data_IF_602841584686
#
_entry.id   IF_602841584686
#
_cell.length_a   1.000
_cell.length_b   1.000
_cell.length_c   1.000
_cell.angle_alpha   90.00
_cell.angle_beta   90.00
_cell.angle_gamma   90.00
#
_symmetry.space_group_name_H-M   'P 1'
#
loop_
_entity.id
_entity.type
_entity.pdbx_description
1 polymer ?
#
# COMPACT_ATOMS: atom_id res chain seq x y z
N UNK A 1 -18.62 -11.38 -2.95
CA UNK A 1 -17.03 -10.89 -2.90
C UNK A 1 -17.16 -12.31 -2.53
N UNK A 2 -16.37 -13.35 -3.46
CA UNK A 2 -15.80 -14.74 -3.27
C UNK A 2 -14.39 -14.81 -2.49
N UNK A 3 -14.21 -15.15 -1.66
CA UNK A 3 -13.10 -15.29 -1.11
C UNK A 3 -12.09 -16.60 -1.99
N UNK A 4 -11.64 -16.55 -2.97
CA UNK A 4 -11.17 -17.39 -3.50
C UNK A 4 -9.59 -17.81 -3.49
N UNK A 5 -8.90 -18.71 -3.08
CA UNK A 5 -7.27 -18.98 -2.80
C UNK A 5 -6.52 -18.20 -2.20
N UNK A 6 -6.26 -18.33 -1.04
CA UNK A 6 -5.01 -19.08 -0.25
C UNK A 6 -4.33 -20.03 -0.52
N UNK A 7 -3.95 -21.16 -1.43
CA UNK A 7 -2.75 -21.88 -1.44
C UNK A 7 -2.42 -22.40 -2.86
N UNK A 8 -1.51 -22.89 -2.65
CA UNK A 8 -0.93 -23.06 -3.88
C UNK A 8 0.09 -21.82 -4.36
N UNK A 9 1.75 -22.22 -4.26
CA UNK A 9 3.28 -21.90 -4.60
C UNK A 9 4.21 -22.15 -3.98
N UNK A 10 4.79 -23.20 -4.72
CA UNK A 10 5.75 -23.66 -4.55
C UNK A 10 6.00 -24.87 -5.76
N UNK A 11 5.84 -24.94 -7.16
CA UNK A 11 5.55 -25.87 -8.63
C UNK A 11 5.70 -24.80 -9.57
N UNK A 12 7.04 -23.97 -9.47
CA UNK A 12 7.49 -23.08 -10.62
C UNK A 12 8.86 -23.29 -10.64
N UNK A 13 9.70 -24.48 -10.85
CA UNK A 13 10.85 -24.65 -11.64
C UNK A 13 11.06 -25.52 -12.30
N UNK A 14 10.28 -26.23 -13.45
CA UNK A 14 10.79 -27.32 -13.85
C UNK A 14 9.97 -27.71 -15.09
N UNK A 15 9.12 -26.97 -15.82
CA UNK A 15 8.58 -27.77 -17.35
C UNK A 15 9.99 -27.78 -18.03
N UNK A 16 10.10 -28.86 -18.36
CA UNK A 16 10.97 -29.28 -19.52
C UNK A 16 10.00 -29.37 -20.47
N UNK A 17 10.25 -27.90 -21.71
CA UNK A 17 9.26 -28.35 -22.69
C UNK A 17 9.91 -29.62 -23.77
N UNK A 18 9.03 -30.17 -23.79
CA UNK A 18 9.12 -31.34 -24.75
C UNK A 18 8.99 -30.74 -26.13
N UNK A 19 9.29 -30.04 -27.29
CA UNK A 19 8.93 -29.44 -28.60
C UNK A 19 8.68 -30.52 -28.91
N UNK A 20 6.89 -29.74 -29.15
CA UNK A 20 6.36 -30.33 -30.47
C UNK A 20 6.29 -29.63 -31.95
N UNK A 21 6.49 -30.50 -32.21
CA UNK A 21 6.97 -30.44 -34.03
C UNK A 21 5.35 -29.42 -34.63
N UNK A 22 5.84 -28.33 -34.83
CA UNK A 22 4.65 -27.60 -35.74
C UNK A 22 5.07 -27.93 -37.13
N UNK A 23 3.61 -28.55 -38.39
CA UNK A 23 3.70 -28.76 -39.30
C UNK A 23 3.32 -26.95 -39.90
N UNK A 24 4.33 -26.41 -40.93
CA UNK A 24 3.82 -25.71 -41.80
C UNK A 24 3.68 -26.31 -43.67
N UNK A 25 2.84 -25.80 -43.89
CA UNK A 25 2.43 -26.09 -45.35
C UNK A 25 3.24 -25.01 -46.05
N UNK A 26 3.70 -24.89 -47.16
CA UNK A 26 4.23 -24.40 -48.14
C UNK A 26 5.10 -25.68 -49.62
N UNK A 27 4.32 -25.36 -50.82
CA UNK A 27 4.64 -25.86 -51.86
C UNK A 27 5.68 -24.76 -52.30
N UNK A 28 6.64 -25.11 -53.13
CA UNK A 28 8.04 -24.67 -54.19
C UNK A 28 8.66 -25.66 -55.00
N UNK A 29 8.56 -25.90 -55.97
CA UNK A 29 9.10 -26.95 -56.91
C UNK A 29 10.46 -26.71 -57.29
N UNK A 30 11.33 -28.02 -57.28
CA UNK A 30 11.63 -28.53 -58.42
C UNK A 30 13.86 -27.49 -58.41
N UNK A 31 15.21 -27.44 -58.07
CA UNK A 31 16.22 -28.05 -58.20
C UNK A 31 17.08 -29.17 -57.92
N UNK A 32 17.04 -30.32 -58.61
CA UNK A 32 17.88 -31.87 -58.21
C UNK A 32 19.07 -31.34 -58.86
N UNK A 33 19.81 -30.99 -57.61
CA UNK A 33 21.47 -30.97 -56.94
C UNK A 33 22.07 -31.91 -56.52
N UNK A 34 22.09 -33.54 -56.99
CA UNK A 34 22.59 -34.11 -55.96
C UNK A 34 23.69 -34.64 -55.55
N UNK A 35 23.83 -33.64 -54.46
CA UNK A 35 24.97 -33.34 -53.56
C UNK A 35 24.88 -34.78 -52.32
N UNK A 36 26.02 -35.25 -52.69
CA UNK A 36 25.90 -37.00 -52.26
C UNK A 36 26.08 -36.47 -50.62
N UNK A 37 25.53 -35.93 -49.60
CA UNK A 37 25.41 -35.75 -48.13
C UNK A 37 26.22 -37.15 -47.88
N UNK A 38 27.35 -37.10 -47.27
CA UNK A 38 27.83 -37.83 -46.28
C UNK A 38 27.35 -37.93 -45.28
N UNK A 39 26.17 -38.47 -44.88
CA UNK A 39 25.40 -39.07 -43.46
C UNK A 39 26.81 -39.39 -42.73
N UNK A 40 27.80 -38.76 -41.99
CA UNK A 40 28.12 -39.15 -40.72
C UNK A 40 27.31 -40.01 -40.00
N UNK A 41 27.12 -41.03 -40.07
CA UNK A 41 26.14 -42.33 -38.80
C UNK A 41 26.88 -41.83 -37.40
N UNK A 42 26.39 -40.85 -36.86
CA UNK A 42 26.11 -40.71 -35.40
C UNK A 42 26.43 -42.09 -34.88
N UNK A 43 27.48 -42.56 -34.57
CA UNK A 43 27.38 -43.76 -33.75
C UNK A 43 26.80 -43.12 -32.26
N UNK A 44 25.73 -44.24 -32.27
CA UNK A 44 25.46 -43.88 -30.41
C UNK A 44 26.04 -43.46 -29.39
N UNK A 45 26.62 -43.05 -28.76
CA UNK A 45 27.59 -42.70 -27.88
C UNK A 45 26.87 -43.56 -26.66
N UNK A 46 27.52 -44.96 -26.50
CA UNK A 46 26.63 -45.69 -25.23
C UNK A 46 26.86 -44.72 -24.01
N UNK A 47 25.32 -44.03 -23.85
CA UNK A 47 24.88 -43.78 -22.40
C UNK A 47 24.54 -44.20 -21.92
N UNK A 48 24.99 -44.37 -20.40
CA UNK A 48 24.02 -45.24 -19.18
C UNK A 48 22.98 -44.90 -18.44
N UNK A 49 22.38 -45.10 -17.61
CA UNK A 49 21.47 -44.08 -16.83
C UNK A 49 22.30 -43.88 -15.78
N UNK A 50 22.09 -42.81 -15.10
CA UNK A 50 22.49 -42.33 -14.11
C UNK A 50 21.73 -43.37 -12.68
N UNK A 51 22.74 -43.93 -11.72
CA UNK A 51 22.29 -43.78 -10.37
C UNK A 51 20.43 -43.41 -10.04
N UNK A 52 19.72 -43.54 -9.48
CA UNK A 52 18.48 -42.76 -8.83
C UNK A 52 18.67 -42.16 -7.73
N UNK A 53 19.73 -42.70 -7.11
CA UNK A 53 20.20 -41.71 -5.78
C UNK A 53 21.29 -40.17 -6.18
N UNK A 54 21.91 -40.49 -7.08
CA UNK A 54 22.94 -39.77 -7.92
C UNK A 54 22.39 -38.40 -8.57
N UNK A 55 21.22 -39.59 -9.35
CA UNK A 55 19.94 -38.47 -10.09
C UNK A 55 19.56 -37.38 -9.31
N UNK A 56 18.73 -37.61 -7.91
CA UNK A 56 17.88 -36.79 -7.02
C UNK A 56 18.56 -36.26 -6.31
N UNK A 57 20.05 -36.39 -5.74
CA UNK A 57 21.06 -35.44 -5.12
C UNK A 57 21.08 -34.38 -6.62
N UNK A 58 21.53 -34.53 -8.00
CA UNK A 58 22.57 -34.14 -8.62
C UNK A 58 21.11 -32.58 -8.97
N UNK A 59 20.15 -33.26 -8.68
CA UNK A 59 18.82 -32.01 -9.38
C UNK A 59 18.55 -31.14 -7.99
N UNK A 60 18.39 -31.64 -7.00
CA UNK A 60 18.40 -30.92 -6.08
C UNK A 60 19.36 -29.67 -5.59
N UNK A 61 20.88 -30.50 -6.16
CA UNK A 61 21.88 -29.31 -5.98
C UNK A 61 22.00 -28.14 -7.10
N UNK A 62 21.59 -28.59 -8.36
CA UNK A 62 21.57 -28.02 -9.58
C UNK A 62 20.31 -27.05 -9.56
N UNK A 63 19.37 -27.15 -8.48
CA UNK A 63 18.12 -25.95 -8.56
C UNK A 63 18.30 -25.38 -7.28
N UNK A 64 19.40 -25.97 -5.95
CA UNK A 64 19.78 -25.18 -4.91
C UNK A 64 19.57 -23.52 -4.75
N UNK A 65 20.58 -22.49 -5.96
CA UNK A 65 20.30 -21.40 -6.57
C UNK A 65 19.82 -20.57 -6.64
N UNK A 66 18.32 -21.40 -7.43
CA UNK A 66 17.62 -20.34 -8.28
C UNK A 66 16.11 -20.87 -7.06
N UNK A 67 16.40 -21.47 -5.75
CA UNK A 67 15.80 -21.99 -4.76
C UNK A 67 15.75 -20.59 -3.66
N UNK A 68 17.58 -20.30 -3.49
CA UNK A 68 18.27 -19.57 -2.77
C UNK A 68 17.12 -18.24 -3.29
N UNK A 69 17.61 -17.95 -4.75
CA UNK A 69 16.83 -16.47 -4.98
C UNK A 69 15.81 -16.62 -4.62
N UNK A 70 15.03 -16.85 -5.06
CA UNK A 70 13.07 -17.67 -4.74
C UNK A 70 13.18 -17.02 -3.27
N UNK A 71 13.71 -17.56 -2.25
CA UNK A 71 13.65 -17.79 -0.99
C UNK A 71 13.96 -16.11 -0.40
N UNK A 72 15.05 -15.28 -1.20
CA UNK A 72 14.96 -14.38 -0.47
C UNK A 72 14.69 -13.36 -1.24
N UNK A 73 13.82 -13.33 -2.62
CA UNK A 73 13.28 -12.30 -3.25
C UNK A 73 11.67 -12.36 -2.92
N UNK A 74 10.97 -13.27 -3.19
CA UNK A 74 10.11 -13.83 -3.08
C UNK A 74 8.92 -14.36 -1.28
N UNK A 75 10.14 -15.15 -0.68
CA UNK A 75 9.68 -15.57 0.34
C UNK A 75 9.92 -14.65 1.91
N UNK A 76 11.23 -14.25 1.61
CA UNK A 76 11.25 -12.90 2.09
C UNK A 76 12.24 -13.22 3.62
N UNK A 77 13.01 -14.57 3.09
CA UNK A 77 13.88 -15.04 3.68
C UNK A 77 15.42 -14.63 4.01
N UNK A 78 15.79 -13.96 5.30
CA UNK A 78 17.29 -13.35 5.62
C UNK A 78 18.04 -14.42 5.24
N UNK A 79 18.70 -14.09 4.55
CA UNK A 79 20.01 -15.01 3.69
C UNK A 79 21.10 -15.32 5.16
N UNK A 80 21.12 -15.25 5.79
CA UNK A 80 21.74 -15.04 7.07
C UNK A 80 21.09 -16.22 7.66
N UNK A 81 19.92 -16.52 7.58
CA UNK A 81 19.34 -18.22 8.23
C UNK A 81 18.50 -18.71 7.53
N UNK A 82 19.20 -18.63 5.80
CA UNK A 82 19.08 -19.52 5.24
C UNK A 82 19.25 -21.31 5.37
N UNK A 83 20.14 -21.29 6.57
CA UNK A 83 20.48 -22.41 6.81
C UNK A 83 19.21 -23.43 7.44
N UNK A 84 18.13 -23.09 8.41
CA UNK A 84 16.85 -23.05 8.84
C UNK A 84 16.07 -23.80 8.13
N UNK A 85 15.75 -22.96 7.01
CA UNK A 85 15.25 -23.35 5.66
C UNK A 85 15.72 -24.88 4.54
N UNK A 86 17.15 -24.80 4.67
CA UNK A 86 17.73 -26.22 4.18
C UNK A 86 17.54 -27.44 5.24
N UNK A 87 17.79 -27.04 6.65
CA UNK A 87 17.43 -27.92 7.79
C UNK A 87 16.35 -28.51 7.25
N UNK A 88 15.48 -27.99 7.82
CA UNK A 88 13.52 -27.98 7.29
C UNK A 88 13.44 -28.87 6.28
N UNK A 89 13.74 -28.68 5.11
CA UNK A 89 14.14 -29.17 3.84
C UNK A 89 14.19 -30.91 4.10
N UNK A 90 15.57 -31.18 4.62
CA UNK A 90 16.26 -32.55 5.22
C UNK A 90 15.03 -32.97 6.02
N UNK A 91 14.47 -32.15 7.05
CA UNK A 91 14.02 -33.28 8.05
C UNK A 91 12.49 -33.40 7.61
N UNK A 92 12.01 -32.62 6.49
CA UNK A 92 10.36 -32.69 6.11
C UNK A 92 10.96 -33.94 4.84
N UNK A 93 11.22 -34.24 4.79
CA UNK A 93 11.12 -35.66 3.99
C UNK A 93 11.33 -37.33 4.50
N UNK A 94 11.60 -36.90 6.09
CA UNK A 94 11.56 -38.07 6.79
C UNK A 94 10.03 -38.08 8.12
N UNK A 95 9.77 -36.65 7.78
CA UNK A 95 8.20 -36.73 8.74
C UNK A 95 7.18 -37.64 8.39
N UNK A 96 6.39 -37.79 9.36
CA UNK A 96 5.36 -38.44 8.88
C UNK A 96 4.21 -37.43 8.54
N UNK A 97 3.22 -37.67 7.27
CA UNK A 97 2.12 -36.29 6.95
C UNK A 97 1.68 -35.65 7.72
N UNK A 98 1.49 -36.18 9.53
CA UNK A 98 0.72 -35.38 10.41
C UNK A 98 1.62 -34.61 10.64
N UNK A 99 2.37 -34.96 11.06
CA UNK A 99 4.24 -34.50 12.02
C UNK A 99 4.20 -32.90 10.76
N UNK A 100 3.78 -33.18 9.76
CA UNK A 100 4.10 -32.09 8.70
C UNK A 100 3.22 -31.01 8.81
N UNK A 101 1.54 -31.70 8.65
CA UNK A 101 0.60 -30.52 8.97
C UNK A 101 0.54 -29.99 10.24
N UNK A 102 1.10 -30.36 11.36
CA UNK A 102 1.09 -30.02 12.71
C UNK A 102 2.51 -28.83 12.78
N UNK A 103 3.50 -28.73 12.51
CA UNK A 103 4.70 -28.35 11.93
C UNK A 103 4.49 -27.09 10.70
N UNK A 104 3.25 -27.43 9.88
CA UNK A 104 3.05 -26.21 8.84
C UNK A 104 1.89 -25.41 9.54
N UNK A 105 1.20 -25.61 10.36
CA UNK A 105 0.20 -25.12 11.20
C UNK A 105 1.02 -24.04 12.38
N UNK A 106 2.14 -24.76 13.32
CA UNK A 106 2.64 -23.42 13.97
C UNK A 106 3.70 -22.79 13.09
N UNK A 107 4.00 -23.07 11.79
CA UNK A 107 4.77 -21.83 10.77
C UNK A 107 3.89 -21.07 9.81
N UNK A 108 2.80 -21.29 9.92
CA UNK A 108 1.41 -20.35 10.07
C UNK A 108 1.41 -19.54 11.12
N UNK A 109 1.01 -19.63 12.40
CA UNK A 109 1.32 -19.21 13.39
C UNK A 109 2.02 -18.06 13.32
N UNK A 110 3.64 -18.63 13.31
CA UNK A 110 4.74 -17.60 13.32
C UNK A 110 4.73 -16.05 12.59
N UNK A 111 4.15 -16.83 11.07
CA UNK A 111 4.00 -15.89 10.24
C UNK A 111 3.21 -14.76 10.59
N UNK A 112 1.85 -14.98 10.82
CA UNK A 112 1.09 -14.40 11.68
C UNK A 112 1.85 -13.28 12.59
N UNK A 113 2.13 -14.23 13.90
CA UNK A 113 3.03 -12.99 14.54
C UNK A 113 4.07 -12.30 14.00
N UNK A 114 4.61 -12.70 13.14
CA UNK A 114 5.71 -11.04 12.34
C UNK A 114 4.96 -10.37 11.25
N UNK A 115 3.84 -10.98 11.17
CA UNK A 115 2.90 -9.87 10.71
C UNK A 115 2.22 -8.90 11.59
N UNK A 116 1.89 -9.51 12.76
CA UNK A 116 1.82 -8.31 14.14
C UNK A 116 2.91 -7.99 14.25
N UNK A 117 3.70 -7.91 14.42
CA UNK A 117 4.96 -7.30 15.00
C UNK A 117 4.89 -6.14 13.85
N UNK A 118 4.87 -6.35 12.35
CA UNK A 118 5.20 -5.27 11.43
C UNK A 118 4.79 -3.98 10.80
N UNK A 119 3.10 -4.98 10.99
CA UNK A 119 2.48 -4.12 10.70
C UNK A 119 0.88 -3.88 10.99
N UNK A 120 0.37 -4.85 11.88
CA UNK A 120 -0.40 -4.81 11.89
C UNK A 120 -1.05 -3.96 13.72
N UNK A 121 0.27 -4.17 14.38
CA UNK A 121 0.58 -3.37 15.64
C UNK A 121 0.11 -1.58 15.29
N UNK A 122 0.90 -1.26 14.21
CA UNK A 122 0.68 0.68 13.80
C UNK A 122 -0.29 0.38 13.19
N UNK A 123 -1.02 -0.53 12.44
CA UNK A 123 -1.87 0.19 12.30
C UNK A 123 -3.22 -0.15 13.09
N UNK A 124 -3.20 -0.65 13.99
CA UNK A 124 -4.29 -0.60 15.93
C UNK A 124 -3.95 0.73 16.24
N UNK A 125 -2.44 1.18 16.73
CA UNK A 125 -2.17 2.31 17.17
C UNK A 125 -2.68 3.45 16.68
N UNK A 126 -2.37 3.43 15.31
CA UNK A 126 -2.80 4.27 14.53
C UNK A 126 -4.11 4.57 14.71
N UNK A 127 -5.12 3.79 14.73
CA UNK A 127 -6.54 3.66 14.14
C UNK A 127 -6.88 4.01 16.02
N UNK A 128 -6.35 3.37 16.99
CA UNK A 128 -7.27 3.82 18.45
C UNK A 128 -6.36 5.34 19.01
N UNK A 129 -5.19 5.43 18.13
CA UNK A 129 -4.70 6.98 19.21
C UNK A 129 -3.95 7.73 18.18
N UNK A 130 -4.10 7.79 16.81
CA UNK A 130 -3.73 8.73 15.48
C UNK A 130 -2.10 8.31 15.54
N UNK A 131 -1.54 7.73 16.02
CA UNK A 131 0.07 7.37 15.60
C UNK A 131 0.53 5.94 15.70
N UNK A 132 0.70 5.78 15.11
CA UNK A 132 1.61 4.15 14.96
C UNK A 132 2.89 3.61 15.50
N UNK A 133 2.98 4.92 16.07
CA UNK A 133 4.08 4.62 16.75
C UNK A 133 4.52 4.75 17.84
N UNK A 134 3.52 4.18 18.98
CA UNK A 134 3.05 4.21 20.02
C UNK A 134 3.18 2.94 20.41
N UNK A 135 3.22 2.69 22.25
CA UNK A 135 3.05 0.99 22.99
C UNK A 135 1.43 0.80 23.18
N UNK A 136 0.76 1.61 22.77
CA UNK A 136 -1.03 1.20 23.16
C UNK A 136 -1.83 -0.12 22.35
N UNK A 137 -1.34 -0.48 21.61
CA UNK A 137 -1.31 -1.79 21.33
C UNK A 137 -0.30 -3.12 22.00
N UNK A 138 -0.51 -3.54 22.72
CA UNK A 138 0.21 -4.83 23.36
C UNK A 138 0.67 -6.21 22.10
N UNK A 139 1.91 -6.58 21.82
CA UNK A 139 2.10 -7.40 21.41
C UNK A 139 1.70 -8.91 21.57
N UNK A 140 2.40 -8.66 22.64
CA UNK A 140 1.90 -10.13 23.52
C UNK A 140 0.78 -10.59 24.13
N UNK A 141 -0.03 -9.40 24.70
CA UNK A 141 -1.51 -9.41 24.58
C UNK A 141 -2.57 -9.51 23.53
N UNK A 142 -1.94 -9.22 22.48
CA UNK A 142 -2.66 -9.48 21.30
C UNK A 142 -2.84 -10.43 20.82
N UNK A 143 -1.60 -11.36 20.99
CA UNK A 143 -1.04 -12.78 20.22
C UNK A 143 -1.75 -14.02 21.29
N UNK A 144 -1.84 -13.28 22.39
CA UNK A 144 -2.55 -14.07 23.69
C UNK A 144 -3.76 -14.49 23.21
N UNK A 145 -4.39 -13.27 22.77
CA UNK A 145 -6.05 -13.23 22.47
C UNK A 145 -6.29 -13.81 21.68
N UNK A 146 -5.62 -13.54 20.67
CA UNK A 146 -5.78 -14.60 19.50
C UNK A 146 -5.61 -15.95 19.60
N UNK A 147 -4.24 -16.48 20.12
CA UNK A 147 -4.51 -17.93 20.24
C UNK A 147 -5.61 -18.42 21.23
N UNK A 148 -6.09 -17.65 22.34
CA UNK A 148 -6.88 -18.02 23.23
C UNK A 148 -8.32 -18.36 22.54
N UNK A 149 -8.57 -16.75 21.49
CA UNK A 149 -9.69 -17.32 20.56
C UNK A 149 -9.78 -18.18 20.14
N UNK A 150 -8.44 -18.78 18.77
CA UNK A 150 -8.45 -19.52 18.01
C UNK A 150 -8.50 -21.08 18.92
N UNK A 151 -8.47 -20.81 19.75
CA UNK A 151 -8.83 -22.06 20.77
C UNK A 151 -10.41 -22.90 21.14
N UNK A 152 -11.00 -21.38 21.27
CA UNK A 152 -12.37 -21.16 21.94
C UNK A 152 -12.20 -21.23 23.77
N UNK A 153 -10.99 -20.45 23.71
CA UNK A 153 -10.25 -20.61 25.54
C UNK A 153 -10.63 -19.22 25.85
N UNK A 154 -10.38 -18.45 25.32
CA UNK A 154 -11.15 -16.65 25.48
C UNK A 154 -12.36 -17.06 26.67
N UNK A 155 -12.12 -16.15 27.41
CA UNK A 155 -12.94 -15.83 28.55
C UNK A 155 -14.17 -14.26 27.88
N UNK A 156 -13.62 -13.71 27.44
CA UNK A 156 -14.28 -12.72 26.09
C UNK A 156 -15.20 -13.52 24.95
N UNK A 157 -16.11 -12.75 24.68
CA UNK A 157 -16.91 -13.59 23.64
C UNK A 157 -16.39 -11.85 22.43
N UNK A 158 -16.33 -12.57 21.51
CA UNK A 158 -16.11 -11.96 20.15
C UNK A 158 -16.82 -10.55 20.25
N UNK A 159 -18.03 -10.49 20.49
CA UNK A 159 -18.93 -9.23 20.55
C UNK A 159 -18.18 -8.47 21.63
N UNK A 160 -18.03 -8.97 22.69
CA UNK A 160 -17.36 -8.06 23.66
C UNK A 160 -16.22 -7.41 23.15
N UNK A 161 -15.59 -8.43 23.19
CA UNK A 161 -13.93 -7.63 22.75
C UNK A 161 -14.01 -6.90 21.44
N UNK A 162 -14.90 -7.13 20.45
CA UNK A 162 -15.38 -5.92 19.36
C UNK A 162 -15.49 -4.39 20.37
N UNK A 163 -16.90 -4.13 21.30
CA UNK A 163 -16.97 -3.64 21.77
C UNK A 163 -15.87 -2.77 22.40
N UNK A 164 -14.92 -3.94 23.21
CA UNK A 164 -14.19 -3.06 23.81
C UNK A 164 -13.04 -1.97 22.82
N UNK A 165 -12.70 -2.40 21.60
CA UNK A 165 -12.77 -1.35 20.80
C UNK A 165 -13.32 -1.00 19.77
N UNK A 166 -14.61 -0.85 20.02
CA UNK A 166 -15.24 0.26 19.06
C UNK A 166 -15.35 1.61 20.24
N UNK A 167 -15.02 1.17 21.45
CA UNK A 167 -15.32 2.53 22.67
C UNK A 167 -13.61 3.14 22.74
N UNK A 168 -12.59 2.71 22.13
CA UNK A 168 -11.59 3.02 22.04
C UNK A 168 -11.79 4.06 20.87
N UNK A 169 -11.60 3.16 20.05
CA UNK A 169 -11.97 4.31 18.72
C UNK A 169 -13.21 5.24 18.45
N UNK A 170 -14.25 5.45 19.08
CA UNK A 170 -14.97 6.69 19.16
C UNK A 170 -14.67 7.35 20.32
N UNK A 171 -13.44 6.52 21.31
CA UNK A 171 -12.90 7.53 21.83
C UNK A 171 -11.84 8.31 21.23
N UNK A 172 -11.35 8.21 20.62
CA UNK A 172 -10.35 8.97 19.99
C UNK A 172 -11.01 9.53 18.90
N UNK A 173 -12.28 9.27 18.18
CA UNK A 173 -12.60 9.96 17.11
C UNK A 173 -13.34 11.02 17.77
N UNK A 174 -14.15 11.24 19.00
CA UNK A 174 -14.56 12.25 19.74
C UNK A 174 -13.28 13.08 19.74
N UNK A 175 -12.64 12.92 20.21
CA UNK A 175 -11.23 13.70 20.52
C UNK A 175 -10.63 14.31 19.85
N UNK A 176 -10.66 13.44 18.17
CA UNK A 176 -10.45 14.67 17.00
C UNK A 176 -11.27 15.89 17.20
N UNK A 177 -12.63 15.25 17.11
CA UNK A 177 -13.92 16.44 16.26
C UNK A 177 -13.61 17.25 17.54
N UNK A 178 -12.99 17.20 18.87
CA UNK A 178 -13.35 18.26 19.54
C UNK A 178 -11.81 19.26 19.57
N UNK A 179 -10.91 18.39 19.51
CA UNK A 179 -9.69 19.16 19.04
C UNK A 179 -9.63 19.95 17.74
N UNK A 180 -10.01 19.40 16.52
CA UNK A 180 -10.49 20.29 15.53
C UNK A 180 -11.04 21.45 15.86
N UNK A 181 -12.24 21.18 16.59
CA UNK A 181 -12.90 22.08 16.84
C UNK A 181 -12.94 23.71 17.36
N UNK A 182 -11.67 23.34 18.52
CA UNK A 182 -11.08 23.84 19.60
C UNK A 182 -10.28 24.48 18.84
N UNK A 183 -9.26 23.90 17.90
CA UNK A 183 -8.52 24.47 17.28
C UNK A 183 -9.11 25.71 16.28
N UNK A 184 -10.24 25.45 15.40
CA UNK A 184 -10.93 26.47 14.93
C UNK A 184 -11.59 27.84 15.65
N UNK A 185 -11.98 27.85 16.28
CA UNK A 185 -12.57 28.65 17.71
C UNK A 185 -11.11 29.57 18.39
N UNK A 186 -10.35 28.82 18.77
CA UNK A 186 -9.04 29.64 19.03
C UNK A 186 -7.95 30.18 17.68
N UNK A 187 -8.17 30.04 15.99
CA UNK A 187 -7.69 30.48 14.92
C UNK A 187 -8.40 31.60 15.03
N UNK A 188 -9.66 31.57 15.00
CA UNK A 188 -11.02 32.92 14.61
C UNK A 188 -10.56 33.96 15.05
N UNK A 189 -9.52 33.96 16.36
CA UNK A 189 -9.37 35.24 17.49
C UNK A 189 -8.10 35.83 17.21
N UNK A 190 -7.44 34.98 15.82
CA UNK A 190 -5.91 35.14 15.64
C UNK A 190 -5.71 36.67 14.66
N UNK A 191 -4.77 37.15 14.57
CA UNK A 191 -4.63 38.46 14.15
C UNK A 191 -5.12 38.36 12.16
N UNK A 192 -5.75 38.82 11.79
CA UNK A 192 -5.86 38.62 10.69
C UNK A 192 -6.32 37.44 9.74
N UNK A 193 -6.85 37.03 10.69
CA UNK A 193 -8.53 35.86 10.52
C UNK A 193 -9.38 36.32 10.53
N UNK A 194 -9.81 35.78 9.20
CA UNK A 194 -11.41 35.84 8.64
C UNK A 194 -12.41 34.54 8.45
N UNK A 195 -13.50 35.23 8.97
CA UNK A 195 -14.04 34.03 9.22
C UNK A 195 -15.41 34.15 8.14
N UNK A 196 -15.97 33.08 7.24
CA UNK A 196 -16.93 32.97 6.27
C UNK A 196 -18.14 32.59 6.68
N UNK A 197 -19.57 32.97 6.29
CA UNK A 197 -20.41 32.17 7.21
C UNK A 197 -20.73 31.10 6.79
N UNK A 198 -20.25 30.40 5.94
CA UNK A 198 -19.92 28.45 5.71
C UNK A 198 -18.80 28.14 6.97
N UNK A 199 -18.51 28.99 7.86
CA UNK A 199 -17.39 28.45 8.88
C UNK A 199 -15.92 28.47 7.95
N UNK A 200 -15.90 28.23 6.68
CA UNK A 200 -14.05 28.80 6.46
C UNK A 200 -13.35 29.82 6.79
N UNK A 201 -12.29 29.69 7.51
CA UNK A 201 -11.28 30.60 8.31
C UNK A 201 -10.04 30.94 6.82
N UNK A 202 -9.69 32.22 6.77
CA UNK A 202 -8.89 32.43 6.20
C UNK A 202 -7.77 33.71 6.73
N UNK A 203 -6.53 33.59 6.33
CA UNK A 203 -5.67 34.43 6.28
C UNK A 203 -4.82 34.78 5.13
N UNK A 204 -5.33 36.19 4.73
CA UNK A 204 -4.29 36.79 3.16
C UNK A 204 -3.06 37.09 3.85
N UNK A 205 -1.71 36.53 3.04
CA UNK A 205 -0.64 36.53 3.38
C UNK A 205 0.03 38.04 2.31
N UNK A 206 -0.80 37.32 1.12
CA UNK A 206 -0.08 38.59 0.00
C UNK A 206 -1.90 38.40 -1.08
N UNK A 207 -2.06 39.88 -0.84
CA UNK A 207 -3.20 40.31 -1.75
C UNK A 207 -3.26 40.44 -3.05
N UNK A 208 -4.00 39.39 -3.94
CA UNK A 208 -3.92 39.61 -5.62
C UNK A 208 -4.49 40.78 -6.00
N UNK A 209 -4.83 40.49 -7.19
CA UNK A 209 -5.14 41.77 -7.96
C UNK A 209 -5.52 41.39 -9.10
N UNK A 210 -5.37 40.12 -9.89
CA UNK A 210 -6.12 39.74 -10.74
C UNK A 210 -7.79 39.31 -10.87
N UNK A 211 -8.25 38.88 -11.85
CA UNK A 211 -9.81 37.90 -11.76
C UNK A 211 -10.07 37.27 -10.76
N UNK A 212 -11.07 36.74 -10.11
CA UNK A 212 -11.59 35.83 -9.37
C UNK A 212 -12.08 34.78 -10.29
N UNK A 213 -11.85 33.87 -10.17
CA UNK A 213 -12.09 32.48 -10.75
C UNK A 213 -13.65 32.38 -10.56
N UNK A 214 -14.46 31.96 -12.13
CA UNK A 214 -15.62 31.17 -11.62
C UNK A 214 -15.50 29.96 -11.78
N UNK A 215 -16.37 29.17 -11.02
CA UNK A 215 -16.25 27.42 -10.65
C UNK A 215 -15.86 26.69 -11.64
N UNK A 216 -16.30 26.99 -12.47
CA UNK A 216 -15.85 25.92 -13.64
C UNK A 216 -14.00 26.70 -14.39
N UNK A 217 -13.70 27.71 -14.33
CA UNK A 217 -12.57 27.92 -15.27
C UNK A 217 -10.99 27.30 -14.38
N UNK A 218 -10.47 27.46 -14.86
CA UNK A 218 -9.09 26.44 -14.44
C UNK A 218 -8.23 27.38 -13.64
N UNK A 219 -7.42 26.76 -12.61
CA UNK A 219 -6.62 27.70 -11.68
C UNK A 219 -5.43 27.03 -11.50
N UNK A 220 -4.15 27.76 -11.60
CA UNK A 220 -3.21 27.43 -11.56
C UNK A 220 -2.38 27.36 -10.30
N UNK A 221 -2.06 26.73 -9.36
CA UNK A 221 -1.84 26.96 -7.60
C UNK A 221 -0.76 26.28 -7.07
N UNK A 222 0.40 26.73 -6.10
CA UNK A 222 1.03 26.33 -5.37
C UNK A 222 0.05 25.88 -4.14
N UNK A 223 0.30 24.63 -3.36
CA UNK A 223 -0.33 24.41 -2.04
C UNK A 223 0.18 23.27 -1.45
N UNK A 224 0.16 23.72 -0.26
CA UNK A 224 0.80 22.83 1.05
C UNK A 224 -0.76 22.63 2.21
N UNK A 225 -1.01 21.45 2.10
CA UNK A 225 -1.92 21.13 3.20
C UNK A 225 -1.43 20.36 3.83
N UNK A 226 -1.71 20.64 5.23
CA UNK A 226 -1.42 19.92 6.49
C UNK A 226 -2.71 19.64 7.43
N UNK A 227 -2.72 18.87 8.72
CA UNK A 227 -3.04 18.84 9.78
C UNK A 227 -3.15 19.76 10.85
N UNK A 228 -3.93 20.28 11.73
CA UNK A 228 -3.96 20.76 12.71
C UNK A 228 -2.26 20.85 13.61
N UNK A 229 -2.22 18.95 13.73
CA UNK A 229 -0.58 18.45 14.33
C UNK A 229 0.46 18.98 13.43
N UNK A 230 0.58 19.38 12.34
CA UNK A 230 1.69 19.87 11.33
C UNK A 230 1.77 18.70 10.27
N UNK A 231 1.38 17.56 10.05
CA UNK A 231 1.20 16.27 9.55
C UNK A 231 0.76 16.69 8.13
N UNK A 232 1.70 17.05 7.32
CA UNK A 232 1.52 17.27 6.03
C UNK A 232 0.86 15.99 4.99
N UNK A 233 0.00 16.48 4.47
CA UNK A 233 -0.51 15.00 3.72
C UNK A 233 -0.46 15.50 2.32
N UNK A 234 -0.02 16.64 1.73
CA UNK A 234 0.10 16.71 0.41
C UNK A 234 0.81 17.93 -0.27
N UNK A 235 1.61 18.75 -0.86
CA UNK A 235 2.29 18.98 -1.17
C UNK A 235 2.20 19.43 -2.41
N UNK A 236 2.27 20.63 -3.53
CA UNK A 236 2.41 20.65 -4.61
C UNK A 236 4.19 21.40 -4.49
N UNK A 237 4.73 22.05 -3.67
CA UNK A 237 6.14 22.33 -3.38
C UNK A 237 6.88 21.45 -3.06
N UNK A 238 6.48 20.09 -2.73
CA UNK A 238 7.70 19.04 -2.72
C UNK A 238 7.34 18.19 -4.00
N UNK A 239 6.78 18.28 -4.88
CA UNK A 239 6.73 17.92 -6.10
C UNK A 239 7.02 18.85 -7.21
N UNK A 240 7.79 19.84 -7.00
CA UNK A 240 8.50 20.69 -7.95
C UNK A 240 7.57 21.16 -8.52
N UNK A 241 6.02 21.42 -8.64
CA UNK A 241 5.38 21.52 -10.09
C UNK A 241 4.11 21.85 -9.36
N UNK A 242 3.61 23.16 -10.24
CA UNK A 242 2.30 23.71 -9.55
C UNK A 242 1.09 22.60 -10.01
N UNK A 243 -0.32 23.06 -9.35
CA UNK A 243 -1.52 21.96 -9.63
C UNK A 243 -2.38 22.29 -10.54
N UNK A 244 -3.24 22.29 -11.16
CA UNK A 244 -4.59 23.20 -11.81
C UNK A 244 -5.66 22.39 -11.70
N UNK A 245 -6.13 23.11 -10.98
CA UNK A 245 -7.82 22.52 -10.66
C UNK A 245 -9.25 23.31 -11.01
N UNK A 246 -10.12 22.99 -11.49
CA UNK A 246 -11.49 23.91 -11.54
C UNK A 246 -11.97 23.49 -10.07
N UNK A 247 -12.46 24.90 -9.62
CA UNK A 247 -13.23 25.11 -8.05
C UNK A 247 -14.74 24.23 -7.98
N UNK A 248 -14.73 23.88 -9.10
CA UNK A 248 -16.39 22.59 -8.83
C UNK A 248 -15.91 21.02 -8.79
N UNK A 249 -14.80 20.84 -8.80
CA UNK A 249 -13.84 19.56 -8.82
C UNK A 249 -12.84 19.45 -7.61
N UNK A 250 -12.94 20.39 -6.86
CA UNK A 250 -12.68 19.86 -5.20
C UNK A 250 -13.19 20.35 -4.19
N UNK A 251 -12.95 20.42 -2.55
CA UNK A 251 -13.49 20.31 -1.56
C UNK A 251 -14.21 21.48 -1.56
N UNK A 252 -15.11 21.88 -0.83
CA UNK A 252 -16.11 22.91 -1.01
C UNK A 252 -15.26 24.20 -0.03
N UNK A 253 -13.99 23.99 0.79
CA UNK A 253 -13.74 25.27 1.29
C UNK A 253 -12.61 25.76 0.29
N UNK A 254 -12.06 24.82 -0.56
CA UNK A 254 -11.66 24.87 -1.59
C UNK A 254 -12.30 26.05 -2.82
N UNK A 255 -12.93 24.94 -3.16
CA UNK A 255 -14.73 25.87 -3.80
C UNK A 255 -14.55 27.22 -3.78
N UNK A 256 -14.94 27.73 -2.24
CA UNK A 256 -15.16 28.72 -2.06
C UNK A 256 -14.26 29.74 -1.89
N UNK A 257 -12.71 29.02 -1.84
CA UNK A 257 -11.29 29.75 -1.82
C UNK A 257 -11.20 30.96 -2.84
N UNK A 258 -10.84 29.69 -3.86
CA UNK A 258 -10.59 29.59 -5.44
C UNK A 258 -12.07 30.71 -6.23
N UNK A 259 -12.92 30.65 -6.15
CA UNK A 259 -13.89 31.75 -6.27
C UNK A 259 -14.22 32.95 -5.48
N UNK A 260 -13.94 33.63 -4.58
CA UNK A 260 -13.36 34.45 -4.31
C UNK A 260 -12.36 35.26 -4.01
N UNK A 261 -10.73 35.23 -3.88
CA UNK A 261 -9.50 35.35 -4.31
C UNK A 261 -9.13 35.29 -5.39
N UNK A 262 -8.66 36.51 -5.48
CA UNK A 262 -8.17 37.14 -7.19
C UNK A 262 -6.72 36.54 -6.75
N UNK A 263 -6.40 36.47 -8.35
CA UNK A 263 -5.14 35.82 -9.05
C UNK A 263 -4.15 36.47 -8.14
N UNK A 264 -3.10 35.93 -8.08
CA UNK A 264 -1.80 36.58 -6.94
C UNK A 264 -2.13 36.46 -5.57
N UNK A 265 -3.16 36.05 -5.46
CA UNK A 265 -3.86 35.81 -3.76
C UNK A 265 -2.21 34.62 -3.39
N UNK A 266 -1.60 35.03 -1.79
CA UNK A 266 -1.33 34.32 -1.11
C UNK A 266 -2.18 34.13 0.24
N UNK A 267 -2.50 33.05 0.64
CA UNK A 267 -3.63 32.94 1.77
C UNK A 267 -2.85 31.65 2.48
N UNK A 268 -3.26 31.73 3.93
CA UNK A 268 -3.86 30.43 4.71
C UNK A 268 -4.93 30.22 4.70
N UNK A 269 -5.76 29.22 4.60
CA UNK A 269 -7.12 28.26 4.61
C UNK A 269 -7.08 27.88 5.81
N UNK A 270 -8.09 27.77 6.83
CA UNK A 270 -8.56 26.36 7.93
C UNK A 270 -9.97 26.73 7.14
N UNK A 271 -10.05 25.06 7.01
CA UNK A 271 -11.02 24.56 6.35
C UNK A 271 -11.69 23.72 7.25
N UNK A 272 -12.73 23.79 8.08
CA UNK A 272 -13.68 22.67 8.90
C UNK A 272 -14.13 21.49 7.61
N UNK A 273 -14.02 20.66 8.29
CA UNK A 273 -14.30 19.01 8.26
C UNK A 273 -15.36 18.78 7.18
N UNK A 274 -17.05 19.66 8.09
CA UNK A 274 -18.02 20.12 6.82
C UNK A 274 -17.73 20.66 5.56
N UNK A 275 -16.61 21.24 5.45
CA UNK A 275 -16.24 21.84 4.04
C UNK A 275 -15.06 21.14 3.41
N UNK A 276 -14.38 20.07 4.10
CA UNK A 276 -13.49 18.89 3.57
C UNK A 276 -13.94 17.71 3.13
N UNK A 277 -13.46 16.58 3.89
CA UNK A 277 -13.80 15.23 3.89
C UNK A 277 -14.73 14.92 4.94
N UNK A 278 -15.24 15.29 5.57
CA UNK A 278 -16.49 15.24 6.82
C UNK A 278 -16.13 14.31 7.70
N UNK A 279 -16.82 13.56 8.76
CA UNK A 279 -16.76 12.67 9.61
C UNK A 279 -16.26 11.36 9.52
N UNK A 280 -15.95 11.02 8.21
CA UNK A 280 -15.51 9.83 8.08
C UNK A 280 -13.80 9.84 7.35
N UNK A 281 -13.39 11.63 6.71
CA UNK A 281 -12.12 11.50 6.30
C UNK A 281 -12.18 10.78 5.28
N UNK A 282 -10.69 10.39 5.14
CA UNK A 282 -10.35 9.47 3.69
C UNK A 282 -8.79 8.62 4.54
N UNK A 283 -8.06 7.59 3.20
CA UNK A 283 -6.86 7.27 3.72
C UNK A 283 -5.80 8.24 4.52
N UNK A 284 -5.43 8.97 4.43
CA UNK A 284 -4.81 10.03 4.40
C UNK A 284 -4.85 11.63 5.34
N UNK A 285 -6.04 11.46 5.83
CA UNK A 285 -7.05 12.55 6.50
C UNK A 285 -7.78 11.82 7.86
N UNK A 286 -7.76 11.96 8.90
CA UNK A 286 -9.13 11.20 9.72
C UNK A 286 -10.22 11.68 9.94
N UNK A 287 -11.22 11.25 10.47
CA UNK A 287 -12.23 11.95 10.91
C UNK A 287 -12.54 13.26 11.71
N UNK A 288 -13.68 14.44 10.87
CA UNK A 288 -13.52 15.28 11.44
C UNK A 288 -11.84 16.24 11.47
N UNK A 289 -11.26 16.87 10.39
CA UNK A 289 -10.05 16.78 10.80
C UNK A 289 -10.26 18.06 9.87
N UNK A 290 -9.67 19.58 10.98
CA UNK A 290 -9.71 20.74 9.92
C UNK A 290 -8.47 20.38 9.56
N UNK A 291 -8.64 21.36 8.06
CA UNK A 291 -6.99 21.38 6.93
C UNK A 291 -6.77 22.80 6.77
N UNK A 292 -5.46 22.78 6.97
CA UNK A 292 -4.88 23.81 7.24
C UNK A 292 -4.47 23.65 5.29
N UNK A 293 -3.97 25.18 4.60
CA UNK A 293 -3.52 24.86 3.36
C UNK A 293 -3.11 26.50 3.49
N UNK A 294 -1.76 26.61 2.77
CA UNK A 294 -0.92 27.55 2.14
C UNK A 294 -1.38 27.36 0.81
N UNK A 295 -2.02 28.57 0.46
CA UNK A 295 -2.54 29.04 -1.05
C UNK A 295 -1.85 29.73 -1.93
N UNK A 296 -0.97 29.43 -2.57
CA UNK A 296 -1.20 30.84 -3.61
C UNK A 296 -1.48 30.60 -4.99
N UNK A 297 -2.22 31.46 -5.63
CA UNK A 297 -2.75 31.74 -6.87
C UNK A 297 -2.07 31.97 -7.52
N UNK A 298 -1.93 30.95 -8.66
CA UNK A 298 -0.48 31.77 -9.69
C UNK A 298 -1.50 32.21 -11.04
N UNK A 299 -2.52 31.75 -11.64
CA UNK A 299 -3.35 31.60 -12.74
C UNK A 299 -4.42 31.09 -13.06
N UNK A 300 -5.62 32.48 -13.13
CA UNK A 300 -6.88 32.26 -13.22
C UNK A 300 -7.36 32.32 -15.14
N UNK A 301 -7.77 31.18 -15.29
CA UNK A 301 -8.20 30.90 -16.79
C UNK A 301 -6.81 30.14 -17.45
N UNK A 302 -7.24 29.98 -19.17
CA UNK A 302 -6.49 29.25 -19.85
C UNK A 302 -4.92 29.47 -19.91
N UNK A 303 -3.78 28.36 -19.51
CA UNK A 303 -2.56 28.53 -19.72
C UNK A 303 -1.66 28.71 -21.18
N UNK A 304 -2.99 28.86 -21.97
CA UNK A 304 -2.55 28.73 -23.38
C UNK A 304 -2.95 29.82 -24.23
N UNK A 305 -4.54 30.18 -23.76
CA UNK A 305 -5.05 31.64 -24.38
C UNK A 305 -4.21 32.78 -24.20
N UNK A 306 -2.82 32.83 -24.53
CA UNK A 306 -2.05 34.18 -24.54
C UNK A 306 -0.73 33.98 -25.14
N UNK A 307 -0.68 33.08 -25.86
CA UNK A 307 0.50 32.75 -26.98
C UNK A 307 0.06 32.64 -28.47
#
# INVERSE_FOLDING_TARGET
>A
MKIRHILILALAACTVTAATAQKKSGKSKKAKTEKTVKTTKMTPAKVQPVPAAEFSYAIGVGQSQSLKTYLIQREGVDSAYIEYTAQALKEAAKMSPEELKQKMAYAAGLRIAQMNTDQVIKQFNQAATGKADTTFTDLALLNNGLSEGLLGKATLSADSAMKVAERQFEYYKQKLQQENADFLVKNAKEKGVKTTPSGLQYRILTQGKGTVAADTTEVQVHYEGRLIDGTVFDSSYKRGQPATFRPNQVIKGWTEALTTLPEGTVAELYIPYNLAYGERGNQNIPPYATLIFKLEILKVGDPEAGK
#
